data_IF_162768246010
#
_entry.id   IF_162768246010
#
_cell.length_a   1.000
_cell.length_b   1.000
_cell.length_c   1.000
_cell.angle_alpha   90.00
_cell.angle_beta   90.00
_cell.angle_gamma   90.00
#
_symmetry.space_group_name_H-M   'P 1'
#
loop_
_entity.id
_entity.type
_entity.pdbx_description
1 polymer ?
#
# COMPACT_ATOMS: atom_id res chain seq x y z
N UNK A 1 -7.69 -7.44 -2.40
CA UNK A 1 -8.49 -8.35 -1.27
C UNK A 1 -9.74 -6.81 -0.87
N UNK A 2 -9.23 -5.82 -0.50
CA UNK A 2 -10.36 -4.35 -0.23
C UNK A 2 -11.29 -4.50 -1.17
N UNK A 3 -10.98 -4.00 -2.81
CA UNK A 3 -12.41 -4.45 -3.72
C UNK A 3 -13.33 -5.21 -3.71
N UNK A 4 -12.72 -6.67 -3.45
CA UNK A 4 -13.77 -7.61 -3.19
C UNK A 4 -14.88 -7.94 -2.20
N UNK A 5 -13.61 -7.73 -1.09
CA UNK A 5 -14.41 -7.70 0.36
C UNK A 5 -15.38 -6.47 0.57
N UNK A 6 -15.10 -5.10 0.32
CA UNK A 6 -15.81 -4.10 0.19
C UNK A 6 -16.84 -4.53 -0.66
N UNK A 7 -17.24 -4.85 -1.86
CA UNK A 7 -18.17 -5.06 -2.96
C UNK A 7 -19.27 -6.54 -2.05
N UNK A 8 -18.64 -7.11 -1.56
CA UNK A 8 -19.83 -8.01 -0.40
C UNK A 8 -19.97 -7.42 0.61
N UNK A 9 -19.71 -6.63 1.46
CA UNK A 9 -19.79 -5.59 2.34
C UNK A 9 -21.12 -4.70 2.12
N UNK A 10 -20.90 -3.80 0.71
CA UNK A 10 -21.36 -2.67 -0.17
C UNK A 10 -22.80 -3.29 -0.04
N UNK A 11 -23.12 -4.20 -1.08
CA UNK A 11 -24.29 -5.07 -1.31
C UNK A 11 -25.35 -4.87 -0.55
N UNK A 12 -25.23 -4.90 0.87
CA UNK A 12 -26.23 -5.14 2.02
C UNK A 12 -26.24 -4.21 2.16
N UNK A 13 -25.22 -3.09 2.51
CA UNK A 13 -24.90 -1.80 3.19
C UNK A 13 -25.66 -0.67 1.98
N UNK A 14 -25.53 -0.89 1.14
CA UNK A 14 -25.95 0.55 0.08
C UNK A 14 -26.48 -0.18 -1.08
N UNK A 15 -26.91 -1.64 -1.35
CA UNK A 15 -27.92 -1.90 -2.40
C UNK A 15 -27.41 -2.34 -3.88
N UNK A 16 -25.77 -1.86 -3.99
CA UNK A 16 -25.24 -1.84 -4.58
C UNK A 16 -23.60 -2.59 -4.61
N UNK A 17 -23.08 -3.50 -5.39
CA UNK A 17 -21.86 -3.94 -5.69
C UNK A 17 -20.58 -2.73 -5.89
N UNK A 18 -20.95 -2.14 -6.85
CA UNK A 18 -20.26 -1.20 -7.04
C UNK A 18 -20.58 0.05 -7.70
N UNK A 19 -20.10 1.17 -7.52
CA UNK A 19 -20.37 2.58 -7.85
C UNK A 19 -18.94 3.24 -8.95
N UNK A 20 -19.17 3.63 -9.69
CA UNK A 20 -17.75 4.21 -10.45
C UNK A 20 -17.39 6.01 -10.12
N UNK A 21 -18.32 5.67 -8.43
CA UNK A 21 -17.54 7.31 -7.77
C UNK A 21 -15.91 7.58 -7.73
N UNK A 22 -15.37 8.89 -7.78
CA UNK A 22 -13.87 8.74 -7.91
C UNK A 22 -13.27 7.91 -6.59
N UNK A 23 -13.72 7.87 -5.48
CA UNK A 23 -13.21 6.56 -4.30
C UNK A 23 -13.07 5.71 -4.77
N UNK A 24 -13.71 4.62 -5.12
CA UNK A 24 -13.54 3.33 -6.12
C UNK A 24 -13.17 3.25 -6.96
N UNK A 25 -12.85 4.23 -7.71
CA UNK A 25 -12.45 4.11 -9.27
C UNK A 25 -10.71 4.65 -8.75
N UNK A 26 -10.54 5.62 -8.13
CA UNK A 26 -9.19 5.35 -7.55
C UNK A 26 -8.28 4.33 -6.86
N UNK A 27 -9.09 3.66 -6.20
CA UNK A 27 -8.80 2.31 -5.68
C UNK A 27 -8.01 1.49 -6.44
N UNK A 28 -9.52 1.61 -7.65
CA UNK A 28 -9.47 0.60 -8.89
C UNK A 28 -8.10 0.87 -9.46
N UNK A 29 -7.44 1.61 -9.79
CA UNK A 29 -6.72 2.38 -10.29
C UNK A 29 -5.27 2.04 -9.76
N UNK A 30 -5.19 2.04 -8.37
CA UNK A 30 -4.25 1.99 -7.69
C UNK A 30 -3.86 0.49 -7.37
N UNK A 31 -4.83 -0.77 -7.92
CA UNK A 31 -4.66 -1.75 -8.09
C UNK A 31 -3.86 -2.37 -9.00
N UNK A 32 -4.59 -1.51 -10.51
CA UNK A 32 -3.83 -1.24 -11.61
C UNK A 32 -2.49 -1.61 -11.52
N UNK A 33 -2.32 -0.24 -11.03
CA UNK A 33 -0.97 0.30 -10.68
C UNK A 33 0.12 -0.94 -9.59
N UNK A 34 -0.61 -0.58 -8.97
CA UNK A 34 0.35 -2.05 -8.20
C UNK A 34 0.84 -3.28 -8.79
N UNK A 35 -0.51 -3.90 -9.29
CA UNK A 35 0.00 -5.16 -10.34
C UNK A 35 0.68 -4.67 -11.08
N UNK A 36 0.77 -3.22 -12.22
CA UNK A 36 1.82 -2.50 -12.85
C UNK A 36 3.46 -2.95 -12.46
N UNK A 37 3.49 -2.43 -11.61
CA UNK A 37 4.60 -2.07 -10.87
C UNK A 37 5.30 -3.44 -10.47
N UNK A 38 4.82 -4.53 -9.84
CA UNK A 38 5.19 -5.95 -9.44
C UNK A 38 5.53 -6.46 -10.75
N UNK A 39 4.54 -6.48 -11.69
CA UNK A 39 4.66 -6.89 -13.59
C UNK A 39 5.80 -6.80 -14.16
N UNK A 40 5.82 -5.27 -13.89
CA UNK A 40 7.08 -4.89 -14.75
C UNK A 40 8.33 -4.92 -14.47
N UNK A 41 8.16 -5.14 -12.63
CA UNK A 41 10.02 -5.57 -12.44
C UNK A 41 9.91 -6.86 -12.14
N UNK A 42 9.05 -7.88 -12.32
CA UNK A 42 9.18 -9.43 -12.93
C UNK A 42 9.49 -9.60 -14.30
N UNK A 43 8.73 -8.72 -15.43
CA UNK A 43 9.02 -8.89 -17.26
C UNK A 43 10.48 -8.33 -17.47
N UNK A 44 11.33 -7.50 -16.29
CA UNK A 44 12.61 -7.17 -16.99
C UNK A 44 13.64 -8.22 -16.28
N UNK A 45 14.88 -8.70 -17.33
CA UNK A 45 15.89 -9.61 -16.87
C UNK A 45 16.96 -8.84 -16.15
N UNK A 46 16.90 -7.91 -16.73
CA UNK A 46 17.96 -6.98 -16.17
C UNK A 46 17.37 -6.44 -14.88
N UNK A 47 17.81 -6.88 -13.38
CA UNK A 47 17.41 -6.16 -12.32
C UNK A 47 17.66 -5.17 -11.95
N UNK A 48 18.35 -3.85 -12.68
CA UNK A 48 18.72 -2.66 -12.50
C UNK A 48 18.01 -1.80 -13.12
N UNK A 49 17.61 -2.96 -14.68
CA UNK A 49 16.92 -1.65 -15.31
C UNK A 49 15.09 -1.96 -15.29
N UNK A 50 14.95 -3.28 -14.58
CA UNK A 50 13.82 -3.70 -13.95
C UNK A 50 13.61 -2.96 -12.82
N UNK A 51 14.19 -2.41 -12.00
CA UNK A 51 13.86 -1.57 -10.50
C UNK A 51 13.78 -0.08 -10.60
N UNK A 52 14.60 0.04 -11.87
CA UNK A 52 14.14 1.77 -11.88
C UNK A 52 13.43 1.91 -13.04
N UNK A 53 12.47 0.98 -13.84
CA UNK A 53 11.62 1.13 -14.49
C UNK A 53 10.08 0.74 -13.90
N UNK A 54 10.16 -0.16 -12.45
CA UNK A 54 8.92 0.01 -11.68
C UNK A 54 9.23 0.80 -10.53
N UNK A 55 10.04 1.39 -10.33
CA UNK A 55 10.54 2.90 -9.24
C UNK A 55 9.65 3.68 -9.98
N UNK A 56 10.24 4.02 -10.81
CA UNK A 56 9.35 4.71 -11.89
C UNK A 56 8.03 5.36 -11.91
N UNK A 57 7.35 3.48 -12.21
CA UNK A 57 5.99 3.93 -11.94
C UNK A 57 5.32 3.71 -10.83
N UNK A 58 6.16 3.31 -9.84
CA UNK A 58 5.92 3.49 -8.68
C UNK A 58 5.56 5.32 -7.92
N UNK A 59 6.31 6.07 -8.56
CA UNK A 59 6.61 7.55 -8.50
C UNK A 59 5.39 8.06 -9.14
N UNK A 60 5.12 7.49 -10.24
CA UNK A 60 4.33 8.27 -10.90
C UNK A 60 2.72 7.77 -9.88
N UNK A 61 2.51 6.46 -9.66
CA UNK A 61 1.72 5.99 -8.84
C UNK A 61 1.71 7.09 -7.71
N UNK A 62 2.53 7.80 -6.87
CA UNK A 62 2.34 8.85 -5.87
C UNK A 62 1.53 9.68 -6.15
N UNK A 63 0.92 10.60 -7.19
CA UNK A 63 0.60 11.21 -7.63
C UNK A 63 -1.19 10.66 -7.46
N UNK A 64 -1.50 9.34 -7.44
CA UNK A 64 -2.91 8.97 -7.28
C UNK A 64 -3.59 9.09 -5.85
N UNK A 65 -2.50 9.39 -4.78
CA UNK A 65 -2.61 9.25 -3.19
C UNK A 65 -3.43 10.43 -2.95
N UNK A 66 -2.86 11.87 -3.54
CA UNK A 66 -3.81 12.82 -3.09
C UNK A 66 -4.72 12.94 -3.71
N UNK A 67 -5.30 12.16 -5.00
CA UNK A 67 -6.84 12.01 -5.53
C UNK A 67 -7.57 11.05 -4.09
N UNK A 68 -6.80 9.95 -4.19
CA UNK A 68 -7.36 9.18 -3.32
C UNK A 68 -7.95 9.91 -1.92
N UNK A 69 -7.13 10.45 -1.40
CA UNK A 69 -7.00 10.86 0.00
C UNK A 69 -8.31 12.10 0.27
N UNK A 70 -8.23 13.28 -0.57
CA UNK A 70 -9.41 13.76 -0.65
C UNK A 70 -10.40 13.53 -1.80
N UNK A 71 -10.73 12.53 -2.44
CA UNK A 71 -12.06 12.00 -2.81
C UNK A 71 -13.12 12.24 -2.09
N UNK A 72 -12.33 12.22 -0.33
CA UNK A 72 -14.15 12.02 0.15
C UNK A 72 -14.42 14.24 0.48
N UNK A 73 -13.74 14.96 0.14
CA UNK A 73 -13.76 16.15 -0.21
C UNK A 73 -14.65 16.60 -1.09
N UNK A 74 -13.58 16.25 -1.99
CA UNK A 74 -14.04 16.89 -3.30
C UNK A 74 -15.03 16.26 -4.12
N UNK A 75 -15.50 15.27 -3.36
CA UNK A 75 -17.23 14.21 -4.33
C UNK A 75 -18.01 14.11 -3.23
N UNK A 76 -19.24 14.56 -3.35
CA UNK A 76 -20.36 13.79 -2.98
C UNK A 76 -20.21 12.22 -3.19
N UNK A 77 -20.32 11.34 -2.32
CA UNK A 77 -20.94 10.00 -3.12
C UNK A 77 -21.54 9.48 -2.13
N UNK A 78 -21.87 8.15 -2.40
CA UNK A 78 -22.52 7.55 -1.49
C UNK A 78 -21.45 6.52 0.07
N UNK A 79 -20.35 7.06 0.02
CA UNK A 79 -19.49 6.91 1.47
C UNK A 79 -19.78 7.75 1.99
N UNK A 80 -19.78 7.87 3.55
CA UNK A 80 -20.12 8.78 4.57
C UNK A 80 -17.88 9.59 4.39
N UNK A 81 -18.51 10.96 5.16
CA UNK A 81 -17.34 11.75 5.24
C UNK A 81 -16.63 11.29 6.16
N UNK A 82 -15.62 12.23 6.67
CA UNK A 82 -14.30 11.65 7.29
C UNK A 82 -14.61 11.81 9.07
N UNK A 83 -14.51 10.55 9.46
CA UNK A 83 -15.01 10.59 11.26
C UNK A 83 -14.18 10.95 11.85
N UNK A 84 -12.55 10.99 11.70
CA UNK A 84 -11.36 11.81 12.33
C UNK A 84 -10.87 12.82 11.61
N UNK A 85 -10.83 14.06 12.80
CA UNK A 85 -10.27 14.63 12.03
C UNK A 85 -8.88 15.11 13.24
N UNK A 86 -7.88 15.68 12.30
CA UNK A 86 -6.14 15.57 12.57
C UNK A 86 -6.01 16.84 13.49
N UNK A 87 -7.24 18.18 12.84
CA UNK A 87 -7.03 19.45 13.65
C UNK A 87 -8.75 19.67 13.91
N UNK A 88 -8.78 19.44 15.29
CA UNK A 88 -10.80 20.27 15.79
C UNK A 88 -10.66 18.87 16.13
N UNK A 89 -12.43 18.94 16.62
CA UNK A 89 -12.84 17.77 16.91
C UNK A 89 -13.63 16.39 15.82
N UNK A 90 -13.26 15.19 16.40
CA UNK A 90 -13.29 14.15 15.72
C UNK A 90 -14.92 13.74 15.90
N UNK A 91 -15.37 13.28 15.32
CA UNK A 91 -16.98 13.09 15.91
C UNK A 91 -17.20 11.14 15.34
N UNK A 92 -15.76 10.24 15.64
CA UNK A 92 -15.64 9.16 15.89
C UNK A 92 -16.29 8.62 17.52
N UNK A 93 -16.79 7.77 18.00
CA UNK A 93 -17.64 7.38 19.30
C UNK A 93 -16.37 7.22 19.70
N UNK A 94 -15.80 7.62 20.88
CA UNK A 94 -14.56 6.98 22.23
C UNK A 94 -14.68 5.86 22.39
N UNK A 95 -15.68 4.90 21.90
CA UNK A 95 -15.02 3.48 22.58
C UNK A 95 -14.72 2.74 20.61
N UNK A 96 -14.50 3.65 19.93
CA UNK A 96 -13.74 3.47 18.79
C UNK A 96 -12.01 3.36 18.89
N UNK A 97 -11.99 4.03 19.56
CA UNK A 97 -10.47 5.00 19.50
C UNK A 97 -9.66 3.72 20.05
N UNK A 98 -9.67 2.99 21.22
CA UNK A 98 -8.27 2.23 21.58
C UNK A 98 -8.23 0.97 20.63
N UNK A 99 -9.61 0.65 20.23
CA UNK A 99 -9.27 -0.49 18.73
C UNK A 99 -8.57 0.09 17.59
N UNK A 100 -9.10 1.75 16.90
CA UNK A 100 -8.60 2.10 15.94
C UNK A 100 -6.84 2.22 16.11
N UNK A 101 -6.32 2.34 17.14
CA UNK A 101 -4.77 3.00 17.79
C UNK A 101 -4.20 1.75 17.85
N UNK A 102 -4.66 0.85 18.19
CA UNK A 102 -4.61 -0.69 18.56
C UNK A 102 -4.14 -1.11 17.04
N UNK A 103 -5.07 -1.03 16.30
CA UNK A 103 -4.82 -1.60 14.79
C UNK A 103 -4.05 -0.61 13.80
N UNK A 104 -3.92 0.41 14.10
CA UNK A 104 -3.04 1.44 13.27
C UNK A 104 -1.75 0.71 13.78
N UNK A 105 -1.55 0.74 14.79
CA UNK A 105 0.03 0.64 15.59
C UNK A 105 0.43 -0.77 15.24
N UNK A 106 -0.36 -1.50 15.07
CA UNK A 106 0.09 -3.30 14.83
C UNK A 106 0.20 -3.63 13.35
N UNK A 107 -0.56 -2.54 13.00
CA UNK A 107 -0.61 -3.31 11.54
C UNK A 107 0.37 -2.31 10.45
N UNK A 108 1.40 -0.60 11.19
CA UNK A 108 2.31 -0.34 11.00
C UNK A 108 3.37 -0.89 11.53
N UNK A 109 3.91 -1.43 12.42
CA UNK A 109 4.88 -2.36 12.89
C UNK A 109 4.93 -3.75 11.96
N UNK A 110 3.72 -4.63 11.55
CA UNK A 110 3.98 -5.56 11.22
C UNK A 110 4.54 -5.14 9.74
N UNK A 111 4.36 -3.90 8.90
CA UNK A 111 4.36 -3.39 7.78
C UNK A 111 5.91 -3.47 7.49
N UNK A 112 6.71 -2.64 8.53
CA UNK A 112 7.88 -2.24 8.83
C UNK A 112 8.56 -2.67 9.17
N UNK A 113 8.16 -4.20 10.00
CA UNK A 113 8.80 -5.27 10.33
C UNK A 113 9.22 -6.40 8.82
N UNK A 114 8.19 -6.35 7.93
CA UNK A 114 7.53 -7.40 6.45
C UNK A 114 8.66 -6.17 6.00
N UNK A 115 8.63 -4.92 5.85
CA UNK A 115 9.49 -4.52 4.77
C UNK A 115 11.71 -4.49 4.69
N UNK A 116 11.39 -4.28 6.31
CA UNK A 116 12.85 -5.00 6.73
C UNK A 116 13.60 -6.02 6.49
N UNK A 117 12.58 -6.79 6.52
CA UNK A 117 13.20 -8.13 6.44
C UNK A 117 13.62 -8.76 5.14
N UNK A 118 12.08 -8.18 4.18
CA UNK A 118 12.53 -8.14 2.79
C UNK A 118 14.02 -7.51 1.65
N UNK A 119 13.98 -6.54 2.63
CA UNK A 119 15.17 -5.54 2.06
C UNK A 119 16.67 -6.18 2.84
N UNK A 120 16.62 -6.97 4.28
CA UNK A 120 17.36 -7.61 4.17
C UNK A 120 17.63 -8.77 3.81
N UNK A 121 16.92 -9.51 3.40
CA UNK A 121 16.93 -10.70 2.41
C UNK A 121 17.15 -10.17 1.00
N UNK A 122 16.97 -9.17 0.46
CA UNK A 122 17.54 -8.40 -0.62
C UNK A 122 18.99 -7.83 -1.18
N UNK A 123 19.28 -7.54 0.51
CA UNK A 123 20.47 -7.34 0.53
C UNK A 123 21.65 -8.25 0.38
N UNK A 124 21.01 -9.10 1.18
CA UNK A 124 21.99 -10.85 1.45
C UNK A 124 22.08 -11.05 0.13
N UNK A 125 20.89 -11.27 -1.00
CA UNK A 125 21.07 -11.67 -1.97
C UNK A 125 21.96 -11.34 -3.13
N UNK A 126 21.59 -9.61 -2.86
CA UNK A 126 23.04 -8.87 -3.83
C UNK A 126 24.30 -8.80 -3.23
N UNK A 127 24.51 -8.95 -1.98
CA UNK A 127 25.88 -9.07 -1.62
C UNK A 127 26.62 -10.34 -1.54
N UNK A 128 25.65 -11.33 -2.00
CA UNK A 128 26.53 -12.53 -1.07
C UNK A 128 27.47 -13.14 -1.63
N UNK A 129 28.15 -12.74 -3.20
CA UNK A 129 28.96 -12.75 -3.92
C UNK A 129 29.99 -12.31 -3.69
N UNK A 130 29.94 -11.35 -2.94
CA UNK A 130 31.36 -9.88 -2.76
C UNK A 130 31.87 -10.68 -1.05
N UNK A 131 33.65 -10.17 -1.68
CA UNK A 131 34.41 -10.78 -1.21
C UNK A 131 34.26 -10.84 0.50
N UNK A 132 33.79 -9.46 1.36
CA UNK A 132 33.27 -9.01 2.11
C UNK A 132 32.54 -9.53 2.90
N UNK A 133 31.74 -10.63 1.97
CA UNK A 133 30.33 -11.00 2.42
C UNK A 133 30.69 -12.36 3.19
N UNK A 134 31.80 -12.98 1.81
CA UNK A 134 32.19 -14.40 2.20
C UNK A 134 33.37 -14.60 2.99
N UNK A 135 34.01 -13.23 3.49
CA UNK A 135 34.70 -13.09 4.66
C UNK A 135 33.66 -13.48 5.94
N UNK A 136 32.49 -12.66 6.10
CA UNK A 136 31.66 -12.19 6.89
C UNK A 136 30.93 -13.69 7.12
N UNK A 137 30.86 -14.27 6.51
CA UNK A 137 30.16 -15.80 6.13
C UNK A 137 30.86 -16.74 7.20
N UNK A 138 32.73 -16.23 7.23
CA UNK A 138 33.14 -17.60 7.49
C UNK A 138 33.98 -18.48 6.47
N UNK A 139 33.43 -18.17 4.95
CA UNK A 139 33.81 -18.97 4.07
C UNK A 139 35.40 -19.03 3.48
N UNK A 140 36.14 -19.97 3.50
CA UNK A 140 37.44 -19.69 3.66
C UNK A 140 37.86 -19.05 1.89
N UNK A 141 38.58 -18.30 1.60
CA UNK A 141 38.97 -17.81 0.26
C UNK A 141 39.72 -18.74 -1.00
#
# INVERSE_FOLDING_TARGET
ITLATGAIWGKPMWGTWWTWDPRLTSELILLFMYIGVMGLNAAIEDRRRAARAAGFLAIVGVVLLPVIRYSVVWWNSLHQGSSVSVFGESRIDPSMLGPLWVMLVATKFWFAGSLLQRARAANLEAESGKAWARAAAGVPQ
#
